data_IF_849490209134
#
_entry.id   IF_849490209134
#
_cell.length_a   1.000
_cell.length_b   1.000
_cell.length_c   1.000
_cell.angle_alpha   90.00
_cell.angle_beta   90.00
_cell.angle_gamma   90.00
#
_symmetry.space_group_name_H-M   'P 1'
#
loop_
_entity.id
_entity.type
_entity.pdbx_description
1 polymer ?
#
# COMPACT_ATOMS: atom_id res chain seq x y z
N UNK A 1 -18.68 -4.96 -13.35
CA UNK A 1 -18.76 -4.46 -12.14
C UNK A 1 -18.67 -5.67 -11.11
N UNK A 2 -20.08 -5.76 -10.85
CA UNK A 2 -20.40 -7.16 -10.27
C UNK A 2 -19.91 -8.33 -10.06
N UNK A 3 -19.93 -8.63 -12.09
CA UNK A 3 -19.56 -10.18 -11.91
C UNK A 3 -17.52 -10.20 -12.08
N UNK A 4 -16.99 -8.80 -11.96
CA UNK A 4 -15.42 -8.89 -11.99
C UNK A 4 -15.19 -9.07 -10.03
N UNK A 5 -15.92 -8.64 -9.56
CA UNK A 5 -15.93 -8.75 -8.19
C UNK A 5 -16.27 -10.38 -7.24
N UNK A 6 -17.71 -10.82 -8.05
CA UNK A 6 -17.78 -12.26 -7.86
C UNK A 6 -16.64 -13.09 -8.54
N UNK A 7 -15.97 -12.82 -9.62
CA UNK A 7 -15.22 -14.01 -10.04
C UNK A 7 -13.32 -13.90 -9.04
N UNK A 8 -13.36 -12.43 -8.57
CA UNK A 8 -12.49 -12.08 -7.29
C UNK A 8 -12.81 -13.15 -6.11
N UNK A 9 -13.95 -12.96 -5.63
CA UNK A 9 -14.35 -13.37 -4.42
C UNK A 9 -14.50 -14.34 -4.34
N UNK A 10 -14.87 -15.20 -5.30
CA UNK A 10 -14.73 -16.72 -5.38
C UNK A 10 -13.68 -16.91 -5.68
N UNK A 11 -12.25 -17.13 -6.18
CA UNK A 11 -11.33 -17.66 -5.49
C UNK A 11 -10.65 -17.45 -4.39
N UNK A 12 -10.86 -16.87 -3.39
CA UNK A 12 -10.27 -17.34 -2.16
C UNK A 12 -11.86 -17.04 -0.99
N UNK A 13 -11.71 -17.92 -0.21
CA UNK A 13 -12.96 -17.66 1.27
C UNK A 13 -12.58 -16.32 1.73
N UNK A 14 -14.14 -15.51 2.34
CA UNK A 14 -14.09 -14.26 2.80
C UNK A 14 -12.75 -14.27 4.04
N UNK A 15 -12.83 -15.19 4.43
CA UNK A 15 -11.61 -14.60 5.90
C UNK A 15 -10.49 -14.47 5.06
N UNK A 16 -10.28 -15.17 4.04
CA UNK A 16 -8.71 -15.11 3.25
C UNK A 16 -8.27 -13.39 2.96
N UNK A 17 -9.77 -13.26 2.23
CA UNK A 17 -10.22 -12.06 1.97
C UNK A 17 -9.65 -10.62 2.80
N UNK A 18 -10.43 -10.87 4.53
CA UNK A 18 -10.40 -10.39 5.30
C UNK A 18 -8.68 -10.06 5.71
N UNK A 19 -7.92 -11.19 5.52
CA UNK A 19 -6.56 -10.75 6.40
C UNK A 19 -5.91 -10.47 5.30
N UNK A 20 -5.71 -10.09 4.09
CA UNK A 20 -5.32 -9.63 3.13
C UNK A 20 -5.76 -8.02 3.24
N UNK A 21 -7.16 -7.41 3.70
CA UNK A 21 -7.29 -6.47 3.61
C UNK A 21 -6.68 -5.94 5.27
N UNK A 22 -6.01 -6.68 6.22
CA UNK A 22 -6.04 -6.50 7.41
C UNK A 22 -4.38 -6.32 7.38
N UNK A 23 -3.65 -6.98 6.48
CA UNK A 23 -2.31 -6.64 6.39
C UNK A 23 -2.23 -5.94 5.08
N UNK A 24 -2.80 -5.21 4.10
CA UNK A 24 -3.34 -4.00 3.57
C UNK A 24 -3.13 -2.64 4.25
N UNK A 25 -3.83 -2.59 5.38
CA UNK A 25 -3.98 -1.61 6.21
C UNK A 25 -2.86 -1.15 7.25
N UNK A 26 -2.05 -2.42 7.55
CA UNK A 26 -0.77 -3.35 7.94
C UNK A 26 0.44 -2.04 7.31
N UNK A 27 0.82 -2.44 6.09
CA UNK A 27 0.94 -2.53 4.96
C UNK A 27 1.03 -0.30 4.79
N UNK A 28 -0.66 -0.02 4.33
CA UNK A 28 -0.65 1.28 4.02
C UNK A 28 -0.20 2.22 5.22
N UNK A 29 -0.27 2.31 6.76
CA UNK A 29 0.33 2.35 7.50
C UNK A 29 1.62 2.48 8.06
N UNK A 30 2.82 1.47 7.55
CA UNK A 30 3.58 1.58 7.37
C UNK A 30 4.38 2.08 6.26
N UNK A 31 3.60 2.07 5.07
CA UNK A 31 3.69 3.48 4.39
C UNK A 31 4.00 4.53 4.70
N UNK A 32 3.15 5.23 4.84
CA UNK A 32 2.83 6.73 5.62
C UNK A 32 3.99 6.62 6.27
N UNK A 33 4.34 5.93 7.55
CA UNK A 33 5.67 6.20 8.59
C UNK A 33 6.62 6.37 7.78
N UNK A 34 7.21 5.30 6.66
CA UNK A 34 8.06 5.84 5.29
C UNK A 34 8.59 6.42 4.79
N UNK A 35 7.22 7.24 4.33
CA UNK A 35 7.04 8.19 3.59
C UNK A 35 7.60 9.33 4.45
N UNK A 36 7.05 9.66 5.21
CA UNK A 36 7.51 10.83 6.32
C UNK A 36 8.93 10.11 7.03
N UNK A 37 9.68 9.49 7.17
CA UNK A 37 10.80 9.02 7.52
C UNK A 37 11.43 9.45 6.49
N UNK A 38 11.40 9.22 5.28
CA UNK A 38 12.09 9.42 3.95
C UNK A 38 11.73 10.97 3.63
N UNK A 39 10.77 11.41 3.53
CA UNK A 39 10.93 12.94 3.23
C UNK A 39 11.82 13.75 4.06
N UNK A 40 11.78 13.44 5.35
CA UNK A 40 12.48 13.89 6.83
C UNK A 40 14.03 13.70 6.37
N UNK A 41 13.96 12.91 6.48
CA UNK A 41 15.36 12.33 6.14
C UNK A 41 16.08 12.90 5.07
N UNK A 42 15.39 12.55 3.63
CA UNK A 42 16.06 13.30 2.68
C UNK A 42 16.32 14.89 2.83
N UNK A 43 14.73 15.75 3.08
CA UNK A 43 15.05 17.38 3.55
C UNK A 43 15.85 17.73 4.30
N UNK A 44 16.28 17.13 5.36
CA UNK A 44 17.17 17.54 6.34
C UNK A 44 18.72 17.33 5.87
N UNK A 45 18.80 16.51 5.54
CA UNK A 45 20.54 15.82 4.74
C UNK A 45 20.47 16.28 3.24
N UNK A 46 19.61 16.76 2.68
CA UNK A 46 20.23 17.40 1.16
C UNK A 46 21.92 17.25 0.62
N UNK A 47 22.09 18.76 1.32
CA UNK A 47 23.13 19.39 1.32
C UNK A 47 24.22 18.54 1.52
N UNK A 48 24.20 17.61 2.53
CA UNK A 48 25.45 17.12 3.18
C UNK A 48 25.33 15.80 1.82
N UNK A 49 24.56 15.61 1.18
CA UNK A 49 24.25 14.17 0.32
C UNK A 49 25.18 14.10 -1.19
N UNK A 50 25.62 13.18 -1.20
CA UNK A 50 26.93 12.77 -2.48
C UNK A 50 25.46 12.90 -3.63
N UNK A 51 26.07 13.50 -5.33
CA UNK A 51 24.94 13.27 -6.07
C UNK A 51 24.21 11.43 -6.40
N UNK A 52 24.73 11.27 -6.03
CA UNK A 52 24.18 9.35 -6.53
C UNK A 52 23.12 9.31 -5.15
N UNK A 53 23.48 9.11 -3.53
CA UNK A 53 23.03 9.96 -2.72
C UNK A 53 21.37 10.68 -2.93
N UNK A 54 21.31 11.39 -3.88
CA UNK A 54 20.15 12.34 -3.62
C UNK A 54 19.58 11.79 -4.78
N UNK A 55 19.87 10.90 -5.91
CA UNK A 55 19.39 9.79 -6.99
C UNK A 55 18.19 8.90 -6.36
N UNK A 56 19.28 8.17 -5.18
CA UNK A 56 18.69 6.92 -4.19
C UNK A 56 17.37 7.93 -3.43
N UNK A 57 17.73 8.53 -2.67
CA UNK A 57 16.84 9.33 -1.98
C UNK A 57 15.13 10.00 -2.90
N UNK A 58 15.59 10.46 -4.10
CA UNK A 58 14.66 10.53 -4.71
C UNK A 58 13.87 9.73 -5.10
N UNK A 59 14.25 8.60 -5.73
CA UNK A 59 13.81 7.05 -5.75
C UNK A 59 13.14 6.68 -4.89
N UNK A 60 13.62 6.47 -3.31
CA UNK A 60 12.82 5.69 -2.07
C UNK A 60 11.87 7.01 -1.53
N UNK A 61 11.37 7.72 -1.94
CA UNK A 61 10.45 8.94 -1.98
C UNK A 61 9.33 8.61 -3.28
N UNK A 62 10.11 8.21 -3.88
CA UNK A 62 8.85 8.11 -5.11
C UNK A 62 8.17 6.96 -4.77
N UNK A 63 8.71 5.92 -4.23
CA UNK A 63 8.43 4.21 -4.12
C UNK A 63 7.58 4.05 -2.79
N UNK A 64 7.98 4.96 -1.37
CA UNK A 64 7.18 4.87 -0.73
C UNK A 64 6.12 5.68 -0.77
N UNK A 65 5.76 6.96 -1.79
CA UNK A 65 4.57 7.06 -1.91
C UNK A 65 3.34 6.91 -2.76
N UNK A 66 4.36 6.08 -3.86
CA UNK A 66 3.23 4.84 -4.42
C UNK A 66 3.22 4.07 -3.65
N UNK A 67 3.68 3.34 -2.83
CA UNK A 67 3.24 2.22 -1.76
C UNK A 67 2.01 2.40 -1.32
N UNK A 68 1.76 3.74 -0.97
CA UNK A 68 0.11 4.55 -0.08
C UNK A 68 -0.95 4.34 -0.75
N UNK A 69 -0.80 4.54 -2.00
CA UNK A 69 -2.23 4.59 -2.85
C UNK A 69 -2.41 2.80 -2.91
N UNK A 70 -1.24 2.30 -3.80
CA UNK A 70 -1.18 0.87 -4.21
C UNK A 70 -1.88 0.28 -2.50
N UNK A 71 -1.48 -0.04 -1.41
CA UNK A 71 -2.19 -0.39 -0.45
C UNK A 71 -3.21 -0.05 0.00
N UNK A 72 -3.52 1.12 -0.08
CA UNK A 72 -5.21 1.73 0.16
C UNK A 72 -6.10 0.98 -0.95
N UNK A 73 -5.87 1.08 -2.15
CA UNK A 73 -6.43 0.43 -3.49
C UNK A 73 -6.30 -1.22 -3.28
N UNK A 74 -5.57 -1.63 -2.50
CA UNK A 74 -5.24 -3.52 -2.65
C UNK A 74 -6.32 -3.86 -1.62
N UNK A 75 -6.04 -2.81 -0.27
CA UNK A 75 -6.89 -2.89 1.30
C UNK A 75 -7.90 -3.15 1.00
N UNK A 76 -9.09 -2.12 -0.19
CA UNK A 76 -10.33 -1.44 -0.36
C UNK A 76 -11.01 -2.70 -0.97
N UNK A 77 -10.23 -3.19 -2.09
CA UNK A 77 -10.58 -3.87 -3.05
C UNK A 77 -10.92 -5.65 -2.26
N UNK A 78 -9.60 -6.08 -1.56
CA UNK A 78 -9.87 -7.36 -0.49
C UNK A 78 -10.71 -7.11 0.33
N UNK A 79 -11.60 -5.54 1.35
CA UNK A 79 -12.73 -5.59 1.70
C UNK A 79 -13.57 -5.79 1.06
N UNK A 80 -13.92 -5.14 0.28
CA UNK A 80 -15.11 -5.08 -1.24
C UNK A 80 -15.33 -7.06 -1.11
N UNK A 81 -14.41 -7.30 -1.85
CA UNK A 81 -14.32 -8.75 -1.69
C UNK A 81 -14.71 -9.89 -0.71
N UNK A 82 -13.85 -9.39 0.46
CA UNK A 82 -14.46 -10.14 1.89
C UNK A 82 -15.61 -9.75 1.92
N UNK A 83 -16.47 -8.92 2.07
CA UNK A 83 -17.98 -8.24 2.05
C UNK A 83 -18.74 -9.29 1.08
N UNK A 84 -18.30 -9.10 0.02
CA UNK A 84 -19.29 -10.09 -1.03
C UNK A 84 -19.42 -11.44 -0.23
N UNK A 85 -17.90 -11.65 -0.08
CA UNK A 85 -18.13 -13.35 -0.38
C UNK A 85 -19.02 -13.59 1.11
N UNK A 86 -18.63 -12.61 2.50
CA UNK A 86 -19.60 -13.13 3.35
C UNK A 86 -21.08 -12.59 3.23
N UNK A 87 -21.82 -12.05 1.91
CA UNK A 87 -23.06 -11.94 2.08
C UNK A 87 -23.90 -12.99 0.79
N UNK A 88 -22.97 -13.91 -0.08
CA UNK A 88 -23.59 -14.56 -1.16
C UNK A 88 -23.01 -16.11 -0.54
#
# INVERSE_FOLDING_TARGET
MAEVLAGIAGFLPWWAWLLAALACLGGFTLAWMSVLAVYTAYGANYRAMSPRQRRLGRLASLLTLLAVPLTAVLGFAALMAAVWGLLS
#
